data_IF_521528491832
#
_entry.id   IF_521528491832
#
_cell.length_a   1.000
_cell.length_b   1.000
_cell.length_c   1.000
_cell.angle_alpha   90.00
_cell.angle_beta   90.00
_cell.angle_gamma   90.00
#
_symmetry.space_group_name_H-M   'P 1'
#
loop_
_entity.id
_entity.type
_entity.pdbx_description
1 polymer ?
#
# COMPACT_ATOMS: atom_id res chain seq x y z
N UNK A 1 5.09 7.73 -19.19
CA UNK A 1 5.72 6.87 -18.74
C UNK A 1 5.52 6.44 -17.49
N UNK A 2 5.93 6.83 -16.76
CA UNK A 2 5.81 6.20 -15.37
C UNK A 2 4.45 5.83 -14.91
N UNK A 3 3.04 6.66 -14.96
CA UNK A 3 1.82 6.33 -14.65
C UNK A 3 1.96 5.05 -15.53
N UNK A 4 1.78 4.58 -16.70
CA UNK A 4 1.73 3.10 -17.28
C UNK A 4 1.92 2.35 -16.61
N UNK A 5 3.20 2.24 -16.36
CA UNK A 5 3.94 1.08 -15.69
C UNK A 5 3.29 1.00 -13.72
N UNK A 6 3.12 2.29 -13.54
CA UNK A 6 2.22 2.20 -12.07
C UNK A 6 1.23 1.24 -12.30
N UNK A 7 0.15 1.87 -13.02
CA UNK A 7 -1.53 1.34 -13.19
C UNK A 7 -0.91 -0.25 -13.61
N UNK A 8 -0.08 -0.41 -14.58
CA UNK A 8 0.29 -1.86 -14.28
C UNK A 8 0.65 -2.45 -13.19
N UNK A 9 1.25 -2.20 -12.79
CA UNK A 9 1.59 -2.86 -11.20
C UNK A 9 0.81 -2.92 -10.51
N UNK A 10 -0.60 -1.87 -10.48
CA UNK A 10 -1.47 -1.81 -9.18
C UNK A 10 -2.48 -2.90 -9.46
N UNK A 11 -2.60 -3.47 -10.97
CA UNK A 11 -3.73 -4.34 -11.18
C UNK A 11 -2.90 -5.85 -10.42
N UNK A 12 -1.79 -6.09 -10.23
CA UNK A 12 -1.59 -7.18 -9.76
C UNK A 12 -1.55 -7.20 -8.34
N UNK A 13 -1.91 -6.28 -7.65
CA UNK A 13 -2.43 -6.36 -6.08
C UNK A 13 -3.82 -6.46 -6.19
N UNK A 14 -4.47 -7.43 -4.91
CA UNK A 14 -5.81 -7.54 -5.08
C UNK A 14 -6.52 -6.60 -4.54
N UNK A 15 -5.82 -5.70 -3.46
CA UNK A 15 -6.34 -4.44 -2.68
C UNK A 15 -6.87 -3.57 -3.63
N UNK A 16 -6.26 -3.62 -5.14
CA UNK A 16 -5.86 -2.33 -5.85
C UNK A 16 -6.68 -2.82 -7.26
N UNK A 17 -6.62 -4.26 -7.58
CA UNK A 17 -7.61 -4.34 -8.85
C UNK A 17 -9.27 -4.23 -8.37
N UNK A 18 -9.71 -4.36 -7.44
CA UNK A 18 -11.13 -3.94 -7.08
C UNK A 18 -11.62 -2.25 -7.41
N UNK A 19 -10.46 -1.96 -7.36
CA UNK A 19 -11.45 -0.24 -7.47
C UNK A 19 -11.39 0.21 -9.04
N UNK A 20 -11.18 -1.14 -9.94
CA UNK A 20 -11.46 -0.48 -11.59
C UNK A 20 -10.30 0.18 -12.25
N UNK A 21 -9.89 0.17 -13.47
CA UNK A 21 -9.30 1.02 -14.07
C UNK A 21 -9.15 2.53 -13.88
N UNK A 22 -10.53 2.95 -14.04
CA UNK A 22 -10.66 4.22 -13.31
C UNK A 22 -10.30 4.86 -11.67
N UNK A 23 -10.81 4.11 -10.69
CA UNK A 23 -10.17 4.14 -10.03
C UNK A 23 -8.83 4.17 -9.34
N UNK A 24 -8.48 3.31 -9.92
CA UNK A 24 -6.61 3.47 -9.78
C UNK A 24 -5.94 4.44 -10.63
N UNK A 25 -6.48 5.04 -11.49
CA UNK A 25 -6.23 6.08 -12.43
C UNK A 25 -6.11 7.36 -11.69
N UNK A 26 -7.58 7.86 -10.87
CA UNK A 26 -7.71 8.72 -9.76
C UNK A 26 -6.95 8.36 -8.71
N UNK A 27 -6.11 7.02 -8.16
CA UNK A 27 -6.14 7.19 -6.90
C UNK A 27 -4.28 7.14 -7.00
N UNK A 28 -3.99 7.07 -8.45
CA UNK A 28 -2.27 7.61 -8.94
C UNK A 28 -2.59 8.63 -9.51
N UNK A 29 -3.29 9.28 -9.56
CA UNK A 29 -3.45 11.24 -9.88
C UNK A 29 -2.47 11.74 -9.40
N UNK A 30 -1.19 12.75 -10.02
CA UNK A 30 -0.80 13.73 -9.61
C UNK A 30 0.31 13.08 -8.14
N UNK A 31 0.65 11.81 -8.39
CA UNK A 31 1.76 11.26 -7.80
C UNK A 31 2.65 11.47 -8.57
N UNK A 32 4.22 10.81 -7.20
CA UNK A 32 5.32 10.96 -8.58
C UNK A 32 6.03 9.36 -7.71
N UNK A 33 6.75 9.16 -8.01
CA UNK A 33 7.24 7.55 -7.75
C UNK A 33 8.75 8.56 -7.07
N UNK A 34 9.21 7.59 -5.63
CA UNK A 34 10.22 7.60 -5.17
C UNK A 34 11.34 6.77 -5.56
N UNK A 35 12.56 7.19 -5.59
CA UNK A 35 13.77 6.33 -5.95
C UNK A 35 14.77 6.53 -4.55
N UNK A 36 14.75 5.27 -4.39
CA UNK A 36 15.52 5.36 -2.78
C UNK A 36 16.60 3.91 -3.10
N UNK A 37 17.96 4.87 -2.66
CA UNK A 37 19.35 3.73 -2.65
C UNK A 37 19.31 2.98 -1.83
N UNK A 38 19.98 2.04 -1.65
CA UNK A 38 20.39 0.91 -0.56
C UNK A 38 20.35 1.84 0.80
N UNK A 39 19.67 1.23 1.54
CA UNK A 39 19.86 1.80 2.66
C UNK A 39 19.09 3.08 3.31
N UNK A 40 18.39 3.34 2.34
CA UNK A 40 17.75 4.48 2.87
C UNK A 40 16.88 4.59 3.33
N UNK A 41 16.33 5.13 4.15
CA UNK A 41 14.78 5.29 4.70
C UNK A 41 14.25 5.99 4.19
N UNK A 42 12.64 5.33 4.82
CA UNK A 42 11.83 5.94 3.75
C UNK A 42 10.37 6.48 4.84
N UNK A 43 10.48 5.86 5.82
CA UNK A 43 9.69 6.39 7.49
C UNK A 43 9.98 5.56 8.12
N UNK A 44 10.00 6.38 9.30
CA UNK A 44 10.30 5.65 10.49
C UNK A 44 9.06 5.43 11.12
N UNK A 45 9.01 4.24 12.30
CA UNK A 45 8.12 3.43 12.84
C UNK A 45 7.53 4.67 13.72
N UNK A 46 6.57 4.84 14.19
CA UNK A 46 5.65 5.77 14.67
C UNK A 46 5.18 6.98 13.83
N UNK A 47 5.94 6.94 12.83
CA UNK A 47 5.27 8.32 11.77
C UNK A 47 4.12 8.42 11.30
N UNK A 48 3.12 9.41 11.49
CA UNK A 48 1.80 9.49 10.98
C UNK A 48 1.49 8.48 9.20
N UNK A 49 0.66 7.49 9.21
CA UNK A 49 1.15 7.28 7.49
C UNK A 49 -0.67 7.82 6.76
N UNK A 50 -0.19 9.02 6.09
CA UNK A 50 -1.28 9.25 5.35
C UNK A 50 -2.28 8.62 4.32
N UNK A 51 -1.56 7.30 4.15
CA UNK A 51 -1.60 6.27 2.89
C UNK A 51 -0.79 5.12 2.75
N UNK A 52 -0.86 4.10 1.63
CA UNK A 52 -0.33 3.19 1.55
C UNK A 52 0.87 3.48 0.60
N UNK A 53 1.98 2.36 0.86
CA UNK A 53 3.33 2.73 -0.11
C UNK A 53 2.84 1.53 -0.91
N UNK A 54 2.96 1.38 -2.69
CA UNK A 54 3.17 0.55 -3.53
C UNK A 54 4.67 -0.05 -4.05
N UNK A 55 4.66 -1.10 -3.81
CA UNK A 55 6.85 -1.32 -4.31
C UNK A 55 6.04 -1.36 -5.96
N UNK A 56 7.23 0.05 -6.61
CA UNK A 56 7.55 -0.48 -8.08
C UNK A 56 8.74 -0.70 -8.70
N UNK A 57 9.70 -1.23 -8.24
CA UNK A 57 10.79 -1.79 -8.00
C UNK A 57 11.92 -2.11 -6.93
N UNK A 58 12.45 -3.15 -7.00
CA UNK A 58 13.43 -3.45 -6.12
C UNK A 58 12.78 -4.18 -4.85
N UNK A 59 13.50 -3.71 -3.68
CA UNK A 59 13.09 -4.60 -2.18
C UNK A 59 13.15 -3.61 -1.48
N UNK A 60 11.76 -3.42 -0.48
CA UNK A 60 11.49 -2.53 0.92
C UNK A 60 11.89 -3.42 1.88
N UNK A 61 12.49 -3.02 3.19
CA UNK A 61 12.47 -4.08 4.25
C UNK A 61 12.02 -3.25 5.53
N UNK A 62 10.75 -3.53 5.65
CA UNK A 62 10.03 -3.28 7.38
C UNK A 62 10.39 -4.09 8.52
N UNK A 63 11.10 -3.35 9.16
CA UNK A 63 11.77 -3.84 10.35
C UNK A 63 10.47 -2.89 11.42
N UNK A 64 10.04 -3.70 12.31
CA UNK A 64 8.87 -3.39 13.43
C UNK A 64 9.46 -2.76 14.56
N UNK A 65 9.00 -1.86 14.88
CA UNK A 65 9.19 -1.59 16.43
C UNK A 65 9.01 -2.16 18.01
N UNK A 66 8.32 -3.20 17.58
CA UNK A 66 8.32 -4.62 18.91
C UNK A 66 9.19 -5.59 18.45
N UNK A 67 10.24 -5.59 19.01
CA UNK A 67 11.42 -6.73 19.29
C UNK A 67 10.70 -7.81 18.78
N UNK A 68 9.68 -8.57 19.40
CA UNK A 68 9.13 -9.61 19.03
C UNK A 68 8.74 -9.78 17.89
N UNK A 69 8.04 -9.20 16.73
CA UNK A 69 7.77 -9.66 15.53
C UNK A 69 9.35 -9.34 14.50
N UNK A 70 9.37 -10.17 13.57
CA UNK A 70 10.29 -10.27 12.29
C UNK A 70 10.19 -9.35 11.47
N UNK A 71 11.32 -8.56 11.17
CA UNK A 71 11.39 -8.29 9.28
C UNK A 71 10.81 -8.36 8.62
N UNK A 72 10.29 -7.84 7.51
CA UNK A 72 9.63 -8.76 6.21
C UNK A 72 10.11 -7.40 4.91
N UNK A 73 10.17 -8.34 4.13
CA UNK A 73 10.41 -7.87 2.64
C UNK A 73 9.06 -7.53 1.93
N UNK A 74 9.20 -6.62 1.13
CA UNK A 74 8.22 -6.11 0.30
C UNK A 74 8.62 -5.94 -1.53
N UNK A 75 8.18 -6.52 -2.08
CA UNK A 75 8.97 -6.46 -3.62
C UNK A 75 7.36 -6.10 -4.49
N UNK A 76 8.26 -6.39 -5.68
CA UNK A 76 7.30 -5.27 -6.49
C UNK A 76 5.09 -5.94 -6.52
N UNK A 77 4.70 -5.01 -6.67
CA UNK A 77 3.39 -5.25 -6.37
C UNK A 77 2.60 -5.30 -4.85
N UNK A 78 3.72 -5.48 -4.18
CA UNK A 78 3.08 -5.45 -2.79
C UNK A 78 2.88 -4.07 -1.99
N UNK A 79 1.35 -3.70 -1.72
CA UNK A 79 1.11 -2.70 -1.00
C UNK A 79 1.72 -3.04 1.01
N UNK A 80 2.67 -1.51 1.53
CA UNK A 80 2.45 -1.38 2.80
C UNK A 80 1.66 0.00 3.23
N UNK A 81 1.21 -1.15 4.54
CA UNK A 81 0.01 -0.33 5.03
C UNK A 81 -1.20 -0.35 4.24
N UNK A 82 -1.80 -1.09 3.49
CA UNK A 82 -2.50 -0.72 3.01
C UNK A 82 -3.88 -0.24 3.53
N UNK A 83 -3.93 -0.72 4.74
CA UNK A 83 -5.28 -0.23 6.15
C UNK A 83 -4.83 1.34 6.38
N UNK A 84 -3.77 1.98 5.85
CA UNK A 84 -3.63 3.10 6.19
C UNK A 84 -4.35 4.01 5.18
N UNK A 85 -4.68 3.59 3.46
CA UNK A 85 -5.76 3.82 2.92
C UNK A 85 -7.30 4.02 2.99
N UNK A 86 -7.48 3.51 4.15
CA UNK A 86 -8.75 3.75 4.78
C UNK A 86 -9.24 4.37 6.35
N UNK A 87 -7.90 4.33 6.74
CA UNK A 87 -8.28 4.52 8.42
C UNK A 87 -6.77 5.40 8.97
N UNK A 88 -7.38 6.62 9.27
CA UNK A 88 -5.86 7.21 10.04
C UNK A 88 -4.68 6.05 10.86
N UNK A 89 -3.95 5.82 10.51
CA UNK A 89 -3.26 5.31 11.93
C UNK A 89 -1.44 5.86 11.63
N UNK A 90 -0.52 4.91 12.25
CA UNK A 90 0.86 5.09 12.51
C UNK A 90 1.64 4.30 12.08
N UNK A 91 2.86 4.48 10.98
CA UNK A 91 3.70 3.67 10.55
C UNK A 91 4.20 2.45 11.74
N UNK A 92 3.62 0.98 11.37
CA UNK A 92 3.86 0.20 12.62
C UNK A 92 5.46 -0.42 12.35
N UNK A 93 6.33 0.42 11.84
CA UNK A 93 7.21 -0.26 10.81
C UNK A 93 8.72 0.65 10.88
N UNK A 94 9.53 0.78 10.70
CA UNK A 94 10.87 1.43 9.94
C UNK A 94 10.90 1.05 8.46
N UNK A 95 10.55 1.73 7.87
CA UNK A 95 10.61 1.16 5.86
C UNK A 95 12.52 1.66 5.35
N UNK A 96 13.40 0.72 5.25
CA UNK A 96 14.98 0.76 4.61
C UNK A 96 14.94 0.17 3.50
N UNK A 97 15.17 0.89 2.25
CA UNK A 97 15.64 0.06 1.06
C UNK A 97 16.50 -1.13 1.19
N UNK A 98 16.23 -2.31 0.96
CA UNK A 98 16.99 -3.13 1.02
C UNK A 98 18.05 -3.12 -0.36
N UNK A 99 17.51 -2.97 -1.48
CA UNK A 99 17.84 -2.73 -2.42
C UNK A 99 17.77 -1.18 -3.02
N UNK A 100 18.36 -1.01 -4.05
CA UNK A 100 18.26 -0.15 -4.86
C UNK A 100 16.13 0.12 -5.03
N UNK A 101 15.22 0.99 -4.80
CA UNK A 101 13.73 0.52 -4.66
C UNK A 101 13.06 1.70 -5.09
N UNK A 102 12.27 1.66 -5.69
CA UNK A 102 10.72 2.49 -6.32
C UNK A 102 10.12 2.34 -5.87
N UNK A 103 9.32 3.34 -5.48
CA UNK A 103 7.85 2.96 -4.88
C UNK A 103 6.97 4.03 -5.04
N UNK A 104 5.91 4.27 -4.47
CA UNK A 104 4.71 5.13 -5.12
C UNK A 104 3.96 4.95 -4.13
N UNK A 105 4.17 6.28 -3.63
CA UNK A 105 2.85 6.90 -2.19
C UNK A 105 1.36 7.19 -2.82
N UNK A 106 0.74 6.58 -2.32
CA UNK A 106 -1.36 6.45 -2.50
C UNK A 106 -1.47 6.80 -1.55
N UNK A 107 -2.38 7.60 -1.83
CA UNK A 107 -2.93 8.94 -0.69
C UNK A 107 -4.20 8.82 -0.18
N UNK A 108 -4.49 8.74 1.48
CA UNK A 108 -6.07 8.09 1.85
C UNK A 108 -7.01 8.63 1.18
N UNK A 109 -6.75 10.43 1.20
CA UNK A 109 -7.75 11.78 0.36
C UNK A 109 -7.98 11.11 -0.99
N UNK A 110 -7.36 10.41 -1.56
CA UNK A 110 -7.72 9.92 -3.05
C UNK A 110 -8.41 8.61 -2.81
N UNK A 111 -8.15 7.86 -2.01
CA UNK A 111 -8.65 6.64 -1.90
C UNK A 111 -9.95 6.94 -0.91
N UNK A 112 -10.43 7.68 -0.72
CA UNK A 112 -11.92 8.33 -0.02
C UNK A 112 -12.33 8.71 -1.50
N UNK A 113 -11.72 9.68 -2.09
CA UNK A 113 -12.63 10.18 -3.55
C UNK A 113 -13.12 9.39 -4.36
N UNK A 114 -11.96 8.28 -4.61
CA UNK A 114 -12.33 6.92 -5.63
C UNK A 114 -13.54 6.21 -4.75
N UNK A 115 -13.55 5.89 -3.49
CA UNK A 115 -15.02 5.39 -3.06
C UNK A 115 -16.23 5.63 -3.16
N UNK A 116 -16.07 6.96 -3.18
CA UNK A 116 -17.01 7.93 -3.40
C UNK A 116 -17.92 8.05 -4.24
N UNK A 117 -16.83 8.08 -5.76
CA UNK A 117 -16.88 8.40 -7.03
C UNK A 117 -17.73 7.08 -7.86
N UNK A 118 -16.83 6.02 -7.27
CA UNK A 118 -17.05 4.70 -7.59
C UNK A 118 -17.76 3.49 -6.72
N UNK A 119 -19.00 3.57 -6.57
CA UNK A 119 -19.72 2.14 -6.05
C UNK A 119 -19.08 1.14 -5.75
N UNK A 120 -18.69 0.58 -6.80
CA UNK A 120 -18.44 -0.98 -7.05
C UNK A 120 -16.75 -0.64 -6.69
N UNK A 121 -16.16 0.18 -7.19
CA UNK A 121 -15.07 -0.40 -5.63
C UNK A 121 -15.11 -0.33 -4.22
N UNK A 122 -15.78 0.64 -3.93
CA UNK A 122 -16.39 0.74 -2.08
C UNK A 122 -16.93 -0.88 -2.11
N UNK A 123 -18.02 -1.57 -2.93
CA UNK A 123 -17.80 -2.91 -2.87
C UNK A 123 -17.17 -3.58 -2.88
N UNK A 124 -16.36 -4.01 -3.65
CA UNK A 124 -15.28 -4.65 -4.26
C UNK A 124 -14.27 -4.88 -2.87
N UNK A 125 -13.82 -3.57 -2.14
CA UNK A 125 -12.87 -3.59 -1.23
C UNK A 125 -13.92 -3.95 0.22
N UNK A 126 -15.06 -3.31 0.64
CA UNK A 126 -15.37 -4.15 1.73
C UNK A 126 -15.58 -5.73 1.32
N UNK A 127 -15.63 -6.50 0.30
CA UNK A 127 -16.06 -7.61 0.14
C UNK A 127 -14.27 -8.10 0.32
N UNK A 128 -13.22 -7.45 0.05
CA UNK A 128 -11.53 -8.21 0.70
C UNK A 128 -11.95 -8.09 2.28
N UNK A 129 -12.45 -7.08 2.80
CA UNK A 129 -12.04 -6.45 4.05
C UNK A 129 -13.24 -7.82 5.02
N UNK A 130 -13.85 -7.50 4.65
CA UNK A 130 -15.04 -8.81 5.30
C UNK A 130 -14.34 -10.38 4.79
N UNK A 131 -13.81 -10.19 3.72
CA UNK A 131 -13.05 -11.63 3.77
C UNK A 131 -12.00 -12.20 4.82
N UNK A 132 -11.06 -11.03 4.70
CA UNK A 132 -9.83 -11.65 5.37
C UNK A 132 -10.44 -11.37 6.86
N UNK A 133 -11.36 -10.54 7.37
CA UNK A 133 -11.50 -10.70 8.63
C UNK A 133 -12.02 -12.11 9.20
N UNK A 134 -12.78 -12.90 8.46
CA UNK A 134 -13.35 -13.71 8.08
C UNK A 134 -12.26 -15.20 8.42
N UNK A 135 -11.31 -14.66 7.62
CA UNK A 135 -10.33 -15.84 7.81
C UNK A 135 -9.63 -15.75 8.70
N UNK A 136 -9.62 -14.39 9.99
CA UNK A 136 -8.83 -14.12 11.09
C UNK A 136 -10.11 -15.07 12.21
N UNK A 137 -11.09 -14.99 11.60
CA UNK A 137 -11.99 -15.34 13.00
C UNK A 137 -11.40 -17.06 12.80
N UNK A 138 -11.62 -17.23 11.60
CA UNK A 138 -11.26 -19.00 11.87
C UNK A 138 -10.22 -19.13 11.81
N UNK A 139 -9.14 -18.55 12.14
CA UNK A 139 -7.61 -18.63 12.61
C UNK A 139 -7.47 -19.33 13.80
N UNK A 140 -8.72 -17.95 14.57
CA UNK A 140 -8.37 -17.85 16.08
C UNK A 140 -9.77 -18.59 16.66
N UNK A 141 -10.33 -19.22 15.87
CA UNK A 141 -12.02 -19.80 16.72
C UNK A 141 -11.47 -21.55 16.31
#
# INVERSE_FOLDING_TARGET
MSLTRTLAVMRNNPFLVVLGEDGRRLLAFDSDPINLKPRESLFDAGDPADGAILVLGGQLRLIPEAASLKPRVYSVGQLVDEMALIVPKERGATAIAQTSCEVFPLDRARMLRVLNEYPQAARGLQRIIAKRAQSFVSDIG
#
